data_IF_115662023179
#
_entry.id   IF_115662023179
#
_cell.length_a   1.000
_cell.length_b   1.000
_cell.length_c   1.000
_cell.angle_alpha   90.00
_cell.angle_beta   90.00
_cell.angle_gamma   90.00
#
_symmetry.space_group_name_H-M   'P 1'
#
loop_
_entity.id
_entity.type
_entity.pdbx_description
1 polymer ?
2 water ?
#
# COMPACT_ATOMS: atom_id res chain seq x y z
N UNK A 28 28.78 -6.39 4.73
CA UNK A 28 28.26 -7.73 4.36
C UNK A 28 27.18 -8.22 5.33
N UNK A 29 26.04 -8.58 4.77
CA UNK A 29 24.94 -9.07 5.54
C UNK A 29 24.78 -10.51 5.09
N UNK A 30 24.12 -11.34 5.92
CA UNK A 30 23.86 -12.76 5.67
C UNK A 30 23.33 -13.07 4.28
N UNK A 31 22.39 -12.25 3.79
CA UNK A 31 21.82 -12.51 2.49
C UNK A 31 20.70 -13.50 2.68
N UNK A 32 19.93 -13.83 1.63
CA UNK A 32 18.81 -14.78 1.74
C UNK A 32 19.17 -16.03 2.51
N UNK A 33 18.23 -16.54 3.30
CA UNK A 33 18.48 -17.74 4.07
C UNK A 33 18.47 -18.98 3.18
N UNK A 34 19.17 -20.04 3.61
CA UNK A 34 19.20 -21.29 2.85
C UNK A 34 17.82 -21.91 2.92
N UNK A 35 17.24 -21.86 4.12
CA UNK A 35 15.91 -22.38 4.40
C UNK A 35 14.85 -21.46 3.80
N UNK A 36 14.03 -21.99 2.90
CA UNK A 36 13.01 -21.19 2.26
C UNK A 36 11.60 -21.47 2.72
N UNK A 37 10.68 -20.58 2.36
CA UNK A 37 9.28 -20.76 2.71
C UNK A 37 8.85 -21.97 1.92
N UNK A 38 7.69 -22.49 2.23
CA UNK A 38 7.16 -23.60 1.49
C UNK A 38 6.73 -22.98 0.16
N UNK A 39 6.71 -23.77 -0.91
CA UNK A 39 6.29 -23.25 -2.19
C UNK A 39 4.87 -22.68 -2.13
N UNK A 40 4.08 -23.18 -1.18
CA UNK A 40 2.70 -22.73 -1.03
C UNK A 40 2.69 -21.25 -0.65
N UNK A 41 3.47 -20.94 0.38
CA UNK A 41 3.61 -19.59 0.86
C UNK A 41 4.29 -18.68 -0.17
N UNK A 42 5.26 -19.23 -0.91
CA UNK A 42 5.95 -18.45 -1.93
C UNK A 42 4.92 -17.92 -2.92
N UNK A 43 3.85 -18.68 -3.10
CA UNK A 43 2.81 -18.27 -4.03
C UNK A 43 1.77 -17.37 -3.40
N UNK A 44 2.08 -16.90 -2.19
CA UNK A 44 1.20 -15.98 -1.49
C UNK A 44 1.88 -14.62 -1.29
N UNK A 45 3.21 -14.63 -1.40
CA UNK A 45 4.03 -13.42 -1.26
C UNK A 45 3.56 -12.40 -2.29
N UNK A 46 3.12 -11.23 -1.81
CA UNK A 46 2.64 -10.19 -2.70
C UNK A 46 1.20 -10.34 -3.11
N UNK A 47 0.50 -11.33 -2.55
CA UNK A 47 -0.91 -11.51 -2.90
C UNK A 47 -1.79 -10.47 -2.19
N UNK A 48 -2.91 -10.11 -2.80
CA UNK A 48 -3.86 -9.17 -2.18
C UNK A 48 -5.07 -9.97 -1.67
N UNK A 49 -4.91 -10.56 -0.50
CA UNK A 49 -5.96 -11.39 0.10
C UNK A 49 -7.04 -10.63 0.84
N UNK A 50 -7.87 -9.90 0.10
CA UNK A 50 -8.95 -9.14 0.72
C UNK A 50 -9.82 -10.09 1.54
N UNK A 51 -10.16 -9.67 2.76
CA UNK A 51 -10.99 -10.50 3.65
C UNK A 51 -12.31 -10.89 2.98
N UNK A 52 -12.89 -9.95 2.23
CA UNK A 52 -14.13 -10.23 1.54
C UNK A 52 -13.86 -11.18 0.38
N UNK A 53 -13.61 -10.63 -0.81
CA UNK A 53 -13.36 -11.46 -1.98
C UNK A 53 -12.09 -12.31 -1.84
N UNK A 54 -12.20 -13.59 -2.17
CA UNK A 54 -11.07 -14.50 -2.09
C UNK A 54 -11.05 -15.51 -3.26
N UNK A 55 -11.53 -15.05 -4.41
CA UNK A 55 -11.58 -15.86 -5.63
C UNK A 55 -10.52 -15.34 -6.62
N UNK A 56 -9.28 -15.20 -6.15
CA UNK A 56 -8.19 -14.70 -6.97
C UNK A 56 -6.94 -15.56 -6.88
N UNK A 57 -7.10 -16.86 -6.66
CA UNK A 57 -5.96 -17.77 -6.59
C UNK A 57 -5.74 -18.39 -7.96
N UNK A 58 -6.07 -17.64 -9.01
CA UNK A 58 -5.91 -18.11 -10.37
C UNK A 58 -4.47 -18.50 -10.62
N UNK A 59 -4.08 -19.62 -10.00
CA UNK A 59 -2.74 -20.17 -10.10
C UNK A 59 -1.99 -19.58 -11.29
N UNK A 60 -2.51 -19.78 -12.51
CA UNK A 60 -1.82 -19.23 -13.67
C UNK A 60 -1.11 -17.93 -13.35
N UNK A 61 -1.76 -16.80 -13.61
CA UNK A 61 -1.16 -15.52 -13.36
C UNK A 61 -0.71 -15.30 -11.93
N UNK A 62 -1.68 -15.06 -11.05
CA UNK A 62 -1.43 -14.76 -9.64
C UNK A 62 -0.42 -15.59 -8.86
N UNK A 63 -0.52 -16.90 -8.91
CA UNK A 63 0.43 -17.71 -8.19
C UNK A 63 1.82 -17.54 -8.81
N UNK A 64 1.86 -17.26 -10.11
CA UNK A 64 3.15 -17.08 -10.80
C UNK A 64 3.76 -15.76 -10.36
N UNK A 65 2.93 -14.72 -10.36
CA UNK A 65 3.28 -13.35 -9.99
C UNK A 65 3.87 -13.33 -8.59
N UNK A 66 3.21 -14.04 -7.68
CA UNK A 66 3.65 -14.13 -6.31
C UNK A 66 4.97 -14.85 -6.19
N UNK A 67 5.07 -16.01 -6.84
CA UNK A 67 6.30 -16.81 -6.82
C UNK A 67 7.46 -15.96 -7.35
N UNK A 68 7.23 -15.26 -8.45
CA UNK A 68 8.25 -14.40 -9.04
C UNK A 68 8.61 -13.30 -8.05
N UNK A 69 7.61 -12.67 -7.43
CA UNK A 69 7.91 -11.63 -6.47
C UNK A 69 8.76 -12.21 -5.37
N UNK A 70 8.45 -13.42 -4.96
CA UNK A 70 9.24 -14.07 -3.92
C UNK A 70 10.71 -14.27 -4.37
N UNK A 71 10.92 -14.74 -5.60
CA UNK A 71 12.26 -14.98 -6.08
C UNK A 71 13.04 -13.68 -6.19
N UNK A 72 12.42 -12.67 -6.79
CA UNK A 72 13.06 -11.38 -6.98
C UNK A 72 13.40 -10.72 -5.66
N UNK A 73 12.56 -10.95 -4.67
CA UNK A 73 12.81 -10.38 -3.34
C UNK A 73 14.11 -10.98 -2.77
N UNK A 74 14.30 -12.29 -2.94
CA UNK A 74 15.51 -12.92 -2.40
C UNK A 74 16.71 -12.45 -3.20
N UNK A 75 16.50 -12.23 -4.48
CA UNK A 75 17.59 -11.77 -5.33
C UNK A 75 17.97 -10.36 -4.92
N UNK A 76 16.98 -9.49 -4.73
CA UNK A 76 17.29 -8.11 -4.34
C UNK A 76 17.94 -8.13 -2.96
N UNK A 77 17.54 -9.09 -2.14
CA UNK A 77 18.11 -9.18 -0.81
C UNK A 77 19.58 -9.52 -0.94
N UNK A 78 19.86 -10.43 -1.85
CA UNK A 78 21.23 -10.83 -2.07
C UNK A 78 22.07 -9.64 -2.56
N UNK A 79 21.53 -8.82 -3.47
CA UNK A 79 22.24 -7.64 -3.95
C UNK A 79 22.48 -6.64 -2.80
N UNK A 80 21.53 -6.55 -1.88
CA UNK A 80 21.67 -5.65 -0.76
C UNK A 80 22.79 -6.13 0.17
N UNK A 81 22.87 -7.42 0.41
CA UNK A 81 23.91 -7.95 1.30
C UNK A 81 25.32 -7.85 0.69
N UNK A 82 25.38 -7.58 -0.61
CA UNK A 82 26.63 -7.46 -1.34
C UNK A 82 26.93 -6.03 -1.77
N UNK A 83 26.10 -5.07 -1.36
CA UNK A 83 26.35 -3.69 -1.76
C UNK A 83 25.91 -3.38 -3.17
N UNK A 84 25.26 -4.34 -3.82
CA UNK A 84 24.77 -4.13 -5.18
C UNK A 84 23.64 -3.10 -5.23
N UNK A 85 22.89 -3.01 -4.13
CA UNK A 85 21.81 -2.04 -4.00
C UNK A 85 22.24 -1.18 -2.84
N UNK A 86 22.39 0.11 -3.09
CA UNK A 86 22.91 1.01 -2.07
C UNK A 86 21.98 2.09 -1.52
N UNK A 87 20.72 2.06 -1.93
CA UNK A 87 19.75 3.04 -1.44
C UNK A 87 18.32 2.57 -1.66
N UNK A 88 17.41 3.13 -0.88
CA UNK A 88 16.02 2.76 -1.06
C UNK A 88 15.61 3.09 -2.50
N UNK A 89 15.99 4.25 -2.97
CA UNK A 89 15.68 4.66 -4.32
C UNK A 89 16.04 3.55 -5.31
N UNK A 90 17.16 2.88 -5.05
CA UNK A 90 17.56 1.85 -5.99
C UNK A 90 16.75 0.59 -5.80
N UNK A 91 16.44 0.29 -4.54
CA UNK A 91 15.63 -0.89 -4.29
C UNK A 91 14.25 -0.68 -4.96
N UNK A 92 13.70 0.53 -4.81
CA UNK A 92 12.41 0.82 -5.38
C UNK A 92 12.49 0.64 -6.87
N UNK A 93 13.63 1.04 -7.45
CA UNK A 93 13.83 0.89 -8.88
C UNK A 93 13.80 -0.58 -9.26
N UNK A 94 14.46 -1.41 -8.44
CA UNK A 94 14.48 -2.82 -8.74
C UNK A 94 13.06 -3.40 -8.63
N UNK A 95 12.33 -3.02 -7.57
CA UNK A 95 10.95 -3.49 -7.35
C UNK A 95 10.05 -3.08 -8.52
N UNK A 96 10.26 -1.89 -9.05
CA UNK A 96 9.48 -1.37 -10.15
C UNK A 96 9.65 -2.12 -11.47
N UNK A 97 10.89 -2.42 -11.82
CA UNK A 97 11.19 -3.16 -13.05
C UNK A 97 10.63 -4.57 -12.92
N UNK A 98 10.71 -5.14 -11.73
CA UNK A 98 10.13 -6.45 -11.51
C UNK A 98 8.61 -6.36 -11.73
N UNK A 99 8.00 -5.34 -11.14
CA UNK A 99 6.58 -5.12 -11.27
C UNK A 99 6.15 -4.85 -12.73
N UNK A 100 6.90 -4.01 -13.43
CA UNK A 100 6.58 -3.72 -14.82
C UNK A 100 6.67 -4.99 -15.67
N UNK A 101 7.45 -5.96 -15.23
CA UNK A 101 7.62 -7.18 -16.02
C UNK A 101 6.41 -8.09 -16.02
N UNK A 102 5.56 -7.92 -15.01
CA UNK A 102 4.37 -8.76 -14.89
C UNK A 102 3.18 -8.18 -15.64
N UNK A 103 3.34 -6.99 -16.18
CA UNK A 103 2.25 -6.39 -16.94
C UNK A 103 2.10 -7.06 -18.30
N UNK A 104 0.85 -7.23 -18.72
CA UNK A 104 0.52 -7.82 -20.02
C UNK A 104 1.10 -6.91 -21.07
N UNK A 105 1.55 -7.48 -22.17
CA UNK A 105 2.13 -6.64 -23.21
C UNK A 105 1.10 -5.62 -23.70
N UNK A 106 1.59 -4.49 -24.20
CA UNK A 106 0.71 -3.46 -24.68
C UNK A 106 -0.19 -2.85 -23.60
N UNK A 107 0.13 -3.14 -22.33
CA UNK A 107 -0.67 -2.60 -21.22
C UNK A 107 -0.62 -1.07 -21.21
N UNK A 108 -1.80 -0.43 -21.20
CA UNK A 108 -1.97 1.03 -21.19
C UNK A 108 -1.46 1.72 -19.91
N UNK A 109 -1.66 1.07 -18.77
CA UNK A 109 -1.22 1.58 -17.48
C UNK A 109 0.29 1.44 -17.29
N UNK A 110 0.97 0.84 -18.25
CA UNK A 110 2.40 0.63 -18.15
C UNK A 110 3.17 1.86 -17.65
N UNK A 111 2.91 3.00 -18.26
CA UNK A 111 3.59 4.22 -17.89
C UNK A 111 3.35 4.63 -16.42
N UNK A 112 2.12 4.47 -15.95
CA UNK A 112 1.77 4.83 -14.59
C UNK A 112 2.53 3.95 -13.60
N UNK A 113 2.75 2.70 -13.98
CA UNK A 113 3.47 1.75 -13.14
C UNK A 113 4.96 2.09 -13.08
N UNK A 114 5.43 2.84 -14.07
CA UNK A 114 6.83 3.20 -14.14
C UNK A 114 7.03 4.64 -13.70
N UNK A 115 5.95 5.30 -13.29
CA UNK A 115 6.08 6.70 -12.94
C UNK A 115 5.72 7.15 -11.54
N UNK A 116 6.49 8.13 -11.08
CA UNK A 116 6.29 8.74 -9.79
C UNK A 116 5.08 9.63 -9.92
N UNK A 117 4.29 9.65 -8.86
CA UNK A 117 3.09 10.46 -8.81
C UNK A 117 3.52 11.94 -8.78
N UNK A 118 2.71 12.82 -9.33
CA UNK A 118 3.03 14.25 -9.29
C UNK A 118 1.79 14.99 -8.76
N UNK A 119 1.97 16.28 -8.48
CA UNK A 119 0.91 17.13 -7.94
C UNK A 119 -0.40 17.00 -8.71
N UNK A 120 -0.35 17.26 -9.99
CA UNK A 120 -1.53 17.17 -10.79
C UNK A 120 -1.62 15.80 -11.49
N UNK A 121 -1.71 14.76 -10.68
CA UNK A 121 -1.83 13.40 -11.20
C UNK A 121 -2.85 12.76 -10.26
N UNK A 122 -3.54 11.69 -10.69
CA UNK A 122 -4.57 11.07 -9.83
C UNK A 122 -4.11 10.91 -8.38
N UNK A 123 -4.97 11.28 -7.44
CA UNK A 123 -4.66 11.20 -6.02
C UNK A 123 -5.81 10.60 -5.17
N UNK A 124 -6.80 10.01 -5.83
CA UNK A 124 -7.96 9.47 -5.12
C UNK A 124 -8.34 8.04 -5.46
N UNK A 125 -8.78 7.31 -4.43
CA UNK A 125 -9.24 5.96 -4.64
C UNK A 125 -10.65 5.76 -4.08
N UNK A 126 -11.65 5.71 -4.98
CA UNK A 126 -13.05 5.51 -4.60
C UNK A 126 -13.12 4.17 -3.89
N UNK A 127 -13.69 4.15 -2.69
CA UNK A 127 -13.76 2.89 -1.97
C UNK A 127 -14.87 1.95 -2.47
N UNK A 128 -14.57 1.24 -3.55
CA UNK A 128 -15.48 0.26 -4.16
C UNK A 128 -14.74 -1.08 -4.21
N UNK A 129 -15.36 -2.10 -4.81
CA UNK A 129 -14.74 -3.41 -4.92
C UNK A 129 -13.40 -3.27 -5.65
N UNK A 130 -12.36 -4.00 -5.21
CA UNK A 130 -12.29 -4.95 -4.11
C UNK A 130 -11.99 -4.30 -2.78
N UNK A 131 -12.18 -2.98 -2.72
CA UNK A 131 -11.87 -2.20 -1.52
C UNK A 131 -13.05 -1.97 -0.56
N UNK A 132 -14.23 -2.47 -0.90
CA UNK A 132 -15.41 -2.25 -0.08
C UNK A 132 -15.23 -2.67 1.40
N UNK A 133 -14.35 -3.63 1.70
CA UNK A 133 -14.13 -4.01 3.11
C UNK A 133 -13.44 -2.88 3.89
N UNK A 134 -12.99 -1.87 3.18
CA UNK A 134 -12.35 -0.72 3.81
C UNK A 134 -13.38 0.05 4.63
N UNK A 135 -14.53 0.31 4.01
CA UNK A 135 -15.64 1.05 4.61
C UNK A 135 -15.85 0.68 6.07
N UNK A 136 -16.04 -0.60 6.34
CA UNK A 136 -16.24 -1.03 7.72
C UNK A 136 -15.11 -0.51 8.60
N UNK A 137 -13.89 -0.89 8.25
CA UNK A 137 -12.71 -0.51 9.02
C UNK A 137 -12.56 0.97 9.28
N UNK A 138 -12.99 1.81 8.35
CA UNK A 138 -12.91 3.23 8.57
C UNK A 138 -13.93 3.59 9.65
N UNK A 139 -15.19 3.22 9.40
CA UNK A 139 -16.30 3.47 10.31
C UNK A 139 -16.05 2.96 11.72
N UNK A 140 -15.49 1.76 11.83
CA UNK A 140 -15.20 1.18 13.15
C UNK A 140 -13.82 1.58 13.65
N UNK A 141 -13.18 2.50 12.95
CA UNK A 141 -11.83 2.88 13.33
C UNK A 141 -11.74 3.64 14.64
N UNK A 142 -11.07 3.01 15.61
CA UNK A 142 -10.81 3.59 16.92
C UNK A 142 -10.47 5.07 16.75
N UNK A 143 -9.76 5.42 15.68
CA UNK A 143 -9.36 6.81 15.47
C UNK A 143 -10.14 7.58 14.40
N UNK A 144 -11.28 7.06 13.97
CA UNK A 144 -12.08 7.77 12.97
C UNK A 144 -12.94 8.82 13.70
N UNK A 145 -13.25 9.92 13.03
CA UNK A 145 -14.05 10.96 13.66
C UNK A 145 -15.19 11.35 12.70
N UNK A 146 -16.34 11.73 13.28
CA UNK A 146 -17.52 12.12 12.53
C UNK A 146 -17.28 13.52 12.01
N UNK A 147 -17.48 13.71 10.71
CA UNK A 147 -17.21 15.00 10.09
C UNK A 147 -18.38 15.28 9.13
N UNK A 148 -18.51 16.50 8.65
CA UNK A 148 -19.59 16.76 7.70
C UNK A 148 -18.90 17.13 6.41
N UNK A 149 -19.35 16.54 5.30
CA UNK A 149 -18.74 16.80 4.02
C UNK A 149 -19.67 17.62 3.13
N UNK A 150 -19.10 18.63 2.49
CA UNK A 150 -19.86 19.50 1.59
C UNK A 150 -19.76 18.98 0.16
N UNK A 151 -20.84 18.46 -0.38
CA UNK A 151 -20.83 17.93 -1.75
C UNK A 151 -21.77 18.61 -2.73
N UNK A 152 -21.25 18.95 -3.92
CA UNK A 152 -22.03 19.60 -4.97
C UNK A 152 -23.19 18.75 -5.49
N UNK A 153 -23.18 17.45 -5.21
CA UNK A 153 -24.25 16.59 -5.70
C UNK A 153 -25.13 16.00 -4.62
N UNK A 154 -24.54 15.64 -3.49
CA UNK A 154 -25.32 15.04 -2.44
C UNK A 154 -25.62 16.00 -1.32
N UNK A 155 -24.87 17.10 -1.28
CA UNK A 155 -25.04 18.07 -0.22
C UNK A 155 -24.27 17.58 1.00
N UNK A 156 -24.55 18.17 2.15
CA UNK A 156 -23.89 17.79 3.40
C UNK A 156 -24.04 16.32 3.71
N UNK A 157 -22.92 15.63 3.88
CA UNK A 157 -22.97 14.21 4.21
C UNK A 157 -22.24 13.93 5.50
N UNK A 158 -22.79 13.05 6.31
CA UNK A 158 -22.10 12.69 7.54
C UNK A 158 -21.05 11.66 7.08
N UNK A 159 -19.79 11.92 7.38
CA UNK A 159 -18.75 10.99 6.97
C UNK A 159 -17.89 10.63 8.16
N UNK A 160 -17.55 9.34 8.27
CA UNK A 160 -16.65 8.87 9.31
C UNK A 160 -15.31 9.16 8.65
N UNK A 161 -14.37 9.75 9.39
CA UNK A 161 -13.12 10.12 8.80
C UNK A 161 -11.86 9.74 9.54
N UNK A 162 -10.97 9.03 8.85
CA UNK A 162 -9.71 8.66 9.45
C UNK A 162 -8.59 9.39 8.72
N UNK A 163 -7.92 10.29 9.42
CA UNK A 163 -6.83 11.04 8.84
C UNK A 163 -5.51 10.41 9.30
N UNK A 164 -4.81 9.74 8.37
CA UNK A 164 -3.51 9.14 8.69
C UNK A 164 -2.49 10.28 8.70
N UNK A 165 -1.62 10.26 9.70
CA UNK A 165 -0.61 11.30 9.85
C UNK A 165 0.72 10.66 10.19
N UNK A 166 1.81 11.37 9.91
CA UNK A 166 3.12 10.79 10.19
C UNK A 166 4.05 11.83 10.81
N UNK A 167 4.97 11.35 11.64
CA UNK A 167 5.93 12.23 12.27
C UNK A 167 7.19 12.24 11.39
N UNK A 168 7.64 13.41 11.00
CA UNK A 168 8.85 13.54 10.16
C UNK A 168 9.66 14.75 10.60
N UNK A 169 10.69 14.52 11.42
CA UNK A 169 11.57 15.60 11.92
C UNK A 169 10.84 16.62 12.75
N UNK A 170 9.71 16.20 13.33
CA UNK A 170 8.93 17.12 14.14
C UNK A 170 7.72 17.68 13.40
N UNK A 171 7.71 17.56 12.08
CA UNK A 171 6.57 18.03 11.31
C UNK A 171 5.59 16.86 11.26
N UNK A 172 4.36 17.05 11.68
CA UNK A 172 3.41 15.96 11.63
C UNK A 172 2.60 16.20 10.37
N UNK A 173 2.75 15.30 9.40
CA UNK A 173 2.06 15.48 8.15
C UNK A 173 0.92 14.52 7.86
N UNK A 174 -0.04 14.99 7.06
CA UNK A 174 -1.19 14.19 6.66
C UNK A 174 -0.77 13.26 5.53
N UNK A 175 -0.96 11.97 5.72
CA UNK A 175 -0.65 11.04 4.65
C UNK A 175 -2.00 10.83 3.98
N UNK A 176 -2.55 9.63 4.08
CA UNK A 176 -3.85 9.30 3.49
C UNK A 176 -5.06 9.65 4.37
N UNK A 177 -6.12 10.16 3.74
CA UNK A 177 -7.34 10.48 4.46
C UNK A 177 -8.50 9.63 3.94
N UNK A 178 -9.06 8.81 4.81
CA UNK A 178 -10.20 7.97 4.43
C UNK A 178 -11.54 8.69 4.74
N UNK A 179 -12.52 8.58 3.84
CA UNK A 179 -13.87 9.17 4.04
C UNK A 179 -14.86 8.04 3.81
N UNK A 180 -15.81 7.85 4.70
CA UNK A 180 -16.85 6.85 4.46
C UNK A 180 -18.16 7.51 4.84
N UNK A 181 -18.94 7.85 3.82
CA UNK A 181 -20.24 8.48 4.04
C UNK A 181 -21.06 7.57 4.96
N UNK A 182 -21.70 8.14 5.98
CA UNK A 182 -22.44 7.30 6.91
C UNK A 182 -23.98 7.21 6.72
N UNK A 183 -24.56 8.10 5.94
CA UNK A 183 -26.00 8.09 5.68
C UNK A 183 -26.35 7.15 4.51
N UNK A 184 -26.25 5.85 4.77
CA UNK A 184 -26.49 4.83 3.75
C UNK A 184 -27.76 4.99 2.93
N UNK A 185 -28.90 4.90 3.61
CA UNK A 185 -30.21 5.01 2.97
C UNK A 185 -30.26 6.19 2.01
N UNK A 186 -30.05 7.39 2.53
CA UNK A 186 -30.07 8.61 1.74
C UNK A 186 -29.24 8.51 0.47
N UNK A 187 -28.02 8.01 0.61
CA UNK A 187 -27.09 7.84 -0.50
C UNK A 187 -27.59 6.80 -1.48
N UNK A 188 -28.16 5.72 -0.95
CA UNK A 188 -28.69 4.65 -1.79
C UNK A 188 -29.66 5.29 -2.78
N UNK A 189 -30.47 6.21 -2.28
CA UNK A 189 -31.42 6.90 -3.14
C UNK A 189 -30.69 7.83 -4.08
N UNK A 190 -30.40 9.04 -3.60
CA UNK A 190 -29.70 10.07 -4.38
C UNK A 190 -28.87 9.59 -5.57
N UNK A 191 -28.11 8.53 -5.38
CA UNK A 191 -27.30 7.99 -6.46
C UNK A 191 -28.15 7.44 -7.61
N UNK A 192 -29.17 6.64 -7.28
CA UNK A 192 -30.05 6.08 -8.31
C UNK A 192 -30.67 7.28 -9.00
N UNK A 193 -31.08 8.24 -8.18
CA UNK A 193 -31.68 9.47 -8.66
C UNK A 193 -30.71 10.14 -9.65
N UNK A 194 -29.59 10.58 -9.11
CA UNK A 194 -28.60 11.28 -9.91
C UNK A 194 -28.09 10.50 -11.11
N UNK A 195 -27.98 9.19 -10.97
CA UNK A 195 -27.48 8.35 -12.05
C UNK A 195 -28.36 8.56 -13.27
N UNK A 196 -29.66 8.65 -13.01
CA UNK A 196 -30.65 8.82 -14.05
C UNK A 196 -30.81 10.29 -14.40
N UNK A 197 -30.83 11.13 -13.38
CA UNK A 197 -30.99 12.55 -13.60
C UNK A 197 -29.81 13.18 -14.31
N UNK A 198 -28.65 12.51 -14.28
CA UNK A 198 -27.45 13.04 -14.92
C UNK A 198 -26.85 12.04 -15.87
N UNK A 199 -27.36 10.81 -15.84
CA UNK A 199 -26.82 9.78 -16.72
C UNK A 199 -25.55 9.18 -16.12
N UNK A 200 -25.43 7.86 -16.22
CA UNK A 200 -24.31 7.09 -15.70
C UNK A 200 -22.90 7.65 -15.91
N UNK A 201 -22.57 8.01 -17.16
CA UNK A 201 -21.25 8.53 -17.48
C UNK A 201 -20.85 9.72 -16.63
N UNK A 202 -21.69 10.75 -16.63
CA UNK A 202 -21.40 11.94 -15.85
C UNK A 202 -21.17 11.57 -14.41
N UNK A 203 -22.18 10.93 -13.80
CA UNK A 203 -22.11 10.52 -12.41
C UNK A 203 -20.85 9.74 -12.06
N UNK A 204 -20.47 8.80 -12.92
CA UNK A 204 -19.28 7.99 -12.69
C UNK A 204 -18.03 8.87 -12.73
N UNK A 205 -17.98 9.78 -13.70
CA UNK A 205 -16.84 10.68 -13.81
C UNK A 205 -16.71 11.43 -12.50
N UNK A 206 -17.83 11.90 -11.99
CA UNK A 206 -17.82 12.64 -10.74
C UNK A 206 -17.38 11.76 -9.58
N UNK A 207 -17.94 10.56 -9.49
CA UNK A 207 -17.60 9.66 -8.40
C UNK A 207 -16.17 9.19 -8.48
N UNK A 208 -15.54 9.41 -9.63
CA UNK A 208 -14.15 8.98 -9.80
C UNK A 208 -13.32 9.76 -8.78
N UNK A 209 -13.64 11.04 -8.63
CA UNK A 209 -12.95 11.88 -7.66
C UNK A 209 -13.70 12.13 -6.35
N UNK A 210 -15.01 12.32 -6.43
CA UNK A 210 -15.79 12.65 -5.25
C UNK A 210 -16.70 11.59 -4.67
N UNK A 211 -16.40 10.35 -4.93
CA UNK A 211 -17.21 9.28 -4.38
C UNK A 211 -17.15 9.45 -2.87
N UNK A 212 -18.29 9.69 -2.22
CA UNK A 212 -18.33 9.85 -0.76
C UNK A 212 -17.50 8.83 0.02
N UNK A 213 -17.29 7.66 -0.57
CA UNK A 213 -16.49 6.65 0.08
C UNK A 213 -15.16 6.57 -0.63
N UNK A 214 -14.17 7.30 -0.13
CA UNK A 214 -12.87 7.27 -0.77
C UNK A 214 -11.66 7.59 0.08
N UNK A 215 -10.50 7.35 -0.52
CA UNK A 215 -9.25 7.66 0.11
C UNK A 215 -8.64 8.77 -0.70
N UNK A 216 -8.38 9.90 -0.06
CA UNK A 216 -7.67 11.01 -0.69
C UNK A 216 -6.23 10.69 -0.23
N UNK A 217 -5.38 10.35 -1.20
CA UNK A 217 -4.01 9.95 -0.90
C UNK A 217 -3.01 11.03 -0.53
N UNK A 218 -1.88 10.58 0.01
CA UNK A 218 -0.80 11.48 0.41
C UNK A 218 -0.50 12.44 -0.72
N UNK A 219 -0.42 13.73 -0.39
CA UNK A 219 -0.16 14.75 -1.39
C UNK A 219 1.22 14.51 -2.01
N UNK A 220 1.25 14.47 -3.34
CA UNK A 220 2.50 14.23 -4.05
C UNK A 220 3.62 15.18 -3.62
N UNK A 221 3.24 16.36 -3.18
CA UNK A 221 4.24 17.32 -2.78
C UNK A 221 5.10 16.85 -1.60
N UNK A 222 4.68 15.77 -0.93
CA UNK A 222 5.44 15.24 0.21
C UNK A 222 6.35 14.10 -0.20
N UNK A 223 6.24 13.68 -1.46
CA UNK A 223 7.08 12.58 -1.88
C UNK A 223 8.60 12.82 -1.75
N UNK A 224 9.09 14.04 -2.00
CA UNK A 224 10.53 14.24 -1.86
C UNK A 224 11.06 13.98 -0.44
N UNK A 225 10.42 14.56 0.57
CA UNK A 225 10.93 14.31 1.90
C UNK A 225 10.67 12.89 2.36
N UNK A 226 9.58 12.30 1.90
CA UNK A 226 9.28 10.93 2.28
C UNK A 226 10.34 10.03 1.66
N UNK A 227 10.69 10.28 0.40
CA UNK A 227 11.72 9.46 -0.24
C UNK A 227 13.04 9.62 0.51
N UNK A 228 13.35 10.85 0.91
CA UNK A 228 14.60 11.03 1.64
C UNK A 228 14.49 10.22 2.93
N UNK A 229 13.31 10.25 3.54
CA UNK A 229 13.13 9.53 4.79
C UNK A 229 13.31 8.03 4.56
N UNK A 230 12.77 7.52 3.46
CA UNK A 230 12.86 6.13 3.10
C UNK A 230 14.35 5.74 2.91
N UNK A 231 15.13 6.63 2.30
CA UNK A 231 16.55 6.38 2.12
C UNK A 231 17.19 6.33 3.50
N UNK A 232 16.75 7.19 4.43
CA UNK A 232 17.35 7.15 5.77
C UNK A 232 17.00 5.84 6.48
N UNK A 233 15.76 5.38 6.31
CA UNK A 233 15.33 4.13 6.95
C UNK A 233 16.12 2.98 6.38
N UNK A 234 16.31 3.01 5.06
CA UNK A 234 17.07 1.99 4.36
C UNK A 234 18.51 1.95 4.94
N UNK A 235 19.18 3.10 4.98
CA UNK A 235 20.55 3.11 5.50
C UNK A 235 20.60 2.48 6.89
N UNK A 236 19.63 2.78 7.75
CA UNK A 236 19.64 2.18 9.08
C UNK A 236 19.48 0.69 8.93
N UNK A 237 18.38 0.30 8.28
CA UNK A 237 18.01 -1.09 8.04
C UNK A 237 19.12 -2.01 7.51
N UNK A 238 20.07 -1.48 6.76
CA UNK A 238 21.10 -2.37 6.29
C UNK A 238 22.24 -2.46 7.29
N UNK A 239 22.00 -2.01 8.52
CA UNK A 239 23.01 -2.11 9.58
C UNK A 239 23.31 -3.58 9.82
N UNK A 240 24.56 -3.90 10.17
CA UNK A 240 24.95 -5.29 10.41
C UNK A 240 24.86 -5.73 11.87
N UNK A 241 24.58 -4.79 12.76
CA UNK A 241 24.48 -5.09 14.19
C UNK A 241 23.11 -4.68 14.75
N UNK A 242 22.05 -5.06 14.05
CA UNK A 242 20.70 -4.74 14.50
C UNK A 242 20.13 -5.94 15.24
N UNK A 243 19.41 -5.72 16.33
CA UNK A 243 18.80 -6.88 16.98
C UNK A 243 17.65 -7.28 16.05
N UNK A 244 17.08 -8.46 16.28
CA UNK A 244 15.97 -8.93 15.47
C UNK A 244 14.80 -7.98 15.65
N UNK A 245 14.69 -7.41 16.84
CA UNK A 245 13.63 -6.48 17.16
C UNK A 245 13.78 -5.22 16.31
N UNK A 246 14.94 -4.59 16.42
CA UNK A 246 15.21 -3.37 15.68
C UNK A 246 14.98 -3.57 14.19
N UNK A 247 15.47 -4.70 13.68
CA UNK A 247 15.34 -5.02 12.28
C UNK A 247 13.90 -5.08 11.80
N UNK A 248 13.06 -5.83 12.52
CA UNK A 248 11.66 -5.96 12.12
C UNK A 248 10.97 -4.60 12.14
N UNK A 249 11.33 -3.81 13.14
CA UNK A 249 10.79 -2.47 13.29
C UNK A 249 11.13 -1.63 12.06
N UNK A 250 12.39 -1.66 11.63
CA UNK A 250 12.81 -0.89 10.47
C UNK A 250 12.10 -1.32 9.19
N UNK A 251 11.89 -2.63 9.06
CA UNK A 251 11.21 -3.18 7.91
C UNK A 251 9.76 -2.72 7.90
N UNK A 252 9.12 -2.74 9.06
CA UNK A 252 7.73 -2.30 9.15
C UNK A 252 7.60 -0.84 8.79
N UNK A 253 8.47 -0.01 9.37
CA UNK A 253 8.43 1.44 9.13
C UNK A 253 8.63 1.75 7.65
N UNK A 254 9.55 1.01 7.05
CA UNK A 254 9.86 1.23 5.66
C UNK A 254 8.64 0.85 4.88
N UNK A 255 8.10 -0.32 5.22
CA UNK A 255 6.90 -0.83 4.59
C UNK A 255 5.80 0.23 4.76
N UNK A 256 5.63 0.70 6.01
CA UNK A 256 4.63 1.70 6.34
C UNK A 256 4.72 2.98 5.52
N UNK A 257 5.91 3.58 5.50
CA UNK A 257 6.10 4.82 4.74
C UNK A 257 5.93 4.66 3.23
N UNK A 258 6.52 3.61 2.67
CA UNK A 258 6.44 3.42 1.22
C UNK A 258 4.99 3.20 0.78
N UNK A 259 4.29 2.35 1.52
CA UNK A 259 2.91 2.01 1.23
C UNK A 259 1.97 3.19 1.46
N UNK A 260 2.13 3.88 2.59
CA UNK A 260 1.25 4.99 2.89
C UNK A 260 1.51 6.18 1.98
N UNK A 261 2.75 6.29 1.54
CA UNK A 261 3.09 7.41 0.69
C UNK A 261 2.57 7.21 -0.72
N UNK A 262 2.50 5.94 -1.17
CA UNK A 262 2.06 5.62 -2.55
C UNK A 262 2.84 6.52 -3.52
N UNK A 263 4.17 6.37 -3.52
CA UNK A 263 5.08 7.15 -4.35
C UNK A 263 4.79 7.16 -5.83
N UNK A 264 4.31 6.03 -6.36
CA UNK A 264 4.08 5.96 -7.80
C UNK A 264 2.64 5.91 -8.22
N UNK A 265 2.40 6.35 -9.44
CA UNK A 265 1.05 6.38 -9.98
C UNK A 265 0.41 5.02 -9.91
N UNK A 266 1.21 3.96 -9.99
CA UNK A 266 0.66 2.62 -9.95
C UNK A 266 1.62 1.62 -9.32
N UNK A 267 1.11 0.54 -8.73
CA UNK A 267 1.95 -0.49 -8.12
C UNK A 267 2.76 -0.19 -6.86
N UNK A 268 2.52 0.96 -6.24
CA UNK A 268 3.28 1.29 -5.04
C UNK A 268 3.17 0.20 -3.97
N UNK A 269 1.99 -0.37 -3.82
CA UNK A 269 1.83 -1.38 -2.79
C UNK A 269 2.71 -2.58 -3.02
N UNK A 270 2.81 -3.00 -4.27
CA UNK A 270 3.65 -4.12 -4.65
C UNK A 270 5.11 -3.72 -4.42
N UNK A 271 5.50 -2.54 -4.91
CA UNK A 271 6.87 -2.10 -4.73
C UNK A 271 7.25 -2.00 -3.24
N UNK A 272 6.34 -1.51 -2.40
CA UNK A 272 6.63 -1.37 -0.97
C UNK A 272 6.81 -2.70 -0.29
N UNK A 273 5.96 -3.66 -0.63
CA UNK A 273 6.11 -4.98 -0.02
C UNK A 273 7.40 -5.62 -0.53
N UNK A 274 7.65 -5.42 -1.82
CA UNK A 274 8.85 -5.96 -2.46
C UNK A 274 10.06 -5.45 -1.67
N UNK A 275 10.12 -4.13 -1.49
CA UNK A 275 11.22 -3.53 -0.76
C UNK A 275 11.37 -4.03 0.67
N UNK A 276 10.26 -4.04 1.42
CA UNK A 276 10.30 -4.49 2.80
C UNK A 276 10.89 -5.90 2.91
N UNK A 277 10.35 -6.83 2.13
CA UNK A 277 10.83 -8.22 2.16
C UNK A 277 12.30 -8.37 1.71
N UNK A 278 12.73 -7.58 0.71
CA UNK A 278 14.12 -7.66 0.24
C UNK A 278 15.03 -7.29 1.39
N UNK A 279 14.71 -6.20 2.07
CA UNK A 279 15.52 -5.79 3.20
C UNK A 279 15.56 -6.89 4.26
N UNK A 280 14.43 -7.55 4.49
CA UNK A 280 14.39 -8.61 5.47
C UNK A 280 15.24 -9.78 4.98
N UNK A 281 15.13 -10.07 3.68
CA UNK A 281 15.87 -11.17 3.11
C UNK A 281 17.38 -10.91 3.13
N UNK A 282 17.78 -9.64 3.05
CA UNK A 282 19.18 -9.26 3.07
C UNK A 282 19.80 -9.76 4.38
N UNK A 283 18.98 -9.78 5.42
CA UNK A 283 19.46 -10.23 6.71
C UNK A 283 19.22 -11.70 6.95
N UNK A 284 18.68 -12.39 5.95
CA UNK A 284 18.45 -13.82 6.12
C UNK A 284 17.10 -14.10 6.74
N UNK A 285 16.30 -13.06 6.91
CA UNK A 285 14.97 -13.24 7.48
C UNK A 285 14.09 -13.68 6.32
N UNK A 286 13.35 -14.77 6.50
CA UNK A 286 12.46 -15.24 5.45
C UNK A 286 11.04 -14.95 5.92
N UNK A 287 10.54 -13.77 5.60
CA UNK A 287 9.21 -13.36 6.01
C UNK A 287 8.13 -14.18 5.34
N UNK A 288 7.18 -14.73 6.12
CA UNK A 288 6.06 -15.53 5.61
C UNK A 288 5.07 -14.56 4.98
N UNK A 289 4.13 -15.05 4.16
CA UNK A 289 3.17 -14.13 3.53
C UNK A 289 2.23 -13.43 4.50
N UNK A 290 1.58 -12.37 4.05
CA UNK A 290 0.66 -11.71 4.94
C UNK A 290 -0.56 -12.61 5.14
N UNK A 291 -1.18 -12.55 6.32
CA UNK A 291 -2.36 -13.37 6.60
C UNK A 291 -3.51 -13.05 5.64
N UNK A 292 -4.32 -14.06 5.35
CA UNK A 292 -5.49 -13.91 4.49
C UNK A 292 -6.31 -12.76 5.10
N UNK A 293 -6.98 -11.98 4.26
CA UNK A 293 -7.74 -10.84 4.77
C UNK A 293 -6.85 -9.66 5.16
N UNK A 294 -5.54 -9.89 5.23
CA UNK A 294 -4.58 -8.85 5.58
C UNK A 294 -3.85 -8.29 4.37
N UNK A 295 -4.36 -7.18 3.83
CA UNK A 295 -3.76 -6.50 2.70
C UNK A 295 -2.82 -5.39 3.26
N UNK A 296 -1.52 -5.70 3.29
CA UNK A 296 -0.46 -4.83 3.82
C UNK A 296 -0.61 -3.32 3.68
N UNK A 297 -0.67 -2.82 2.45
CA UNK A 297 -0.77 -1.39 2.28
C UNK A 297 -2.01 -0.77 2.92
N UNK A 298 -3.13 -1.48 2.87
CA UNK A 298 -4.34 -0.97 3.49
C UNK A 298 -4.13 -0.97 5.00
N UNK A 299 -3.56 -2.07 5.52
CA UNK A 299 -3.29 -2.10 6.95
C UNK A 299 -2.37 -0.92 7.30
N UNK A 300 -1.40 -0.63 6.44
CA UNK A 300 -0.50 0.46 6.73
C UNK A 300 -1.23 1.78 6.68
N UNK A 301 -1.99 1.99 5.61
CA UNK A 301 -2.70 3.24 5.48
C UNK A 301 -3.69 3.48 6.64
N UNK A 302 -4.26 2.41 7.17
CA UNK A 302 -5.22 2.59 8.24
C UNK A 302 -4.57 2.79 9.59
N UNK A 303 -3.25 2.70 9.67
CA UNK A 303 -2.65 2.87 10.98
C UNK A 303 -1.61 3.93 11.11
N UNK A 304 -1.21 4.11 12.37
CA UNK A 304 -0.16 5.05 12.75
C UNK A 304 1.09 4.20 12.68
N UNK A 305 2.21 4.85 12.39
CA UNK A 305 3.49 4.16 12.25
C UNK A 305 3.88 3.28 13.44
N UNK A 306 3.76 3.80 14.66
CA UNK A 306 4.13 3.00 15.81
C UNK A 306 3.19 1.82 15.96
N UNK A 307 1.91 2.04 15.65
CA UNK A 307 0.90 0.97 15.74
C UNK A 307 1.28 -0.11 14.74
N UNK A 308 1.57 0.33 13.52
CA UNK A 308 1.94 -0.58 12.45
C UNK A 308 3.18 -1.39 12.85
N UNK A 309 4.20 -0.72 13.35
CA UNK A 309 5.40 -1.45 13.73
C UNK A 309 5.01 -2.51 14.75
N UNK A 310 4.23 -2.13 15.76
CA UNK A 310 3.80 -3.07 16.78
C UNK A 310 2.98 -4.23 16.23
N UNK A 311 2.11 -3.98 15.26
CA UNK A 311 1.28 -5.06 14.73
C UNK A 311 1.87 -5.74 13.49
N UNK A 312 3.05 -5.31 13.06
CA UNK A 312 3.63 -5.91 11.86
C UNK A 312 3.71 -7.43 11.88
N UNK A 313 4.39 -8.01 12.87
CA UNK A 313 4.52 -9.46 12.95
C UNK A 313 3.18 -10.20 12.92
N UNK A 314 2.21 -9.70 13.68
CA UNK A 314 0.89 -10.35 13.74
C UNK A 314 0.13 -10.28 12.44
N UNK A 315 0.60 -9.45 11.52
CA UNK A 315 -0.05 -9.32 10.22
C UNK A 315 0.47 -10.42 9.29
N UNK A 316 1.51 -11.11 9.74
CA UNK A 316 2.16 -12.16 8.97
C UNK A 316 1.77 -13.64 9.15
N UNK A 317 2.27 -14.46 8.20
CA UNK A 317 2.06 -15.90 8.07
C UNK A 317 0.65 -16.43 8.25
#
# INVERSE_FOLDING_TARGET
MGCVSSKSTTVLSPQTSFNEASRTSFRALPGPSQRQLEVYDQCLIGAARWPDDSSKSNTPENRAYCQSMYNSIRSAGDEISRGGITSFEELWGRATEWRLSKLQRGEPLYSAFASERTSDTDAVTPLVKPYKSVLARVVDHEDAHDEIMQDNLFGDLNVKVYRQTAYLHGNVIPLNTFRVATDTEYLRDRVAHLRTELGAKALKQHLQRYNPDRIDHTNASYLPIIKDHLNDLYRQAISSDLSQAELISLIARTHWWAASAMPDQRGSAAKAEFAARAIASAHGIELPPFRNGNVSDIEAMLSGEEEFVEKYRSLLDSDCFGTGHHHHHH
#
